data_IF_437229687792
#
_entry.id   IF_437229687792
#
_cell.length_a   1.000
_cell.length_b   1.000
_cell.length_c   1.000
_cell.angle_alpha   90.00
_cell.angle_beta   90.00
_cell.angle_gamma   90.00
#
_symmetry.space_group_name_H-M   'P 1'
#
loop_
_entity.id
_entity.type
_entity.pdbx_description
1 polymer ?
#
# COMPACT_ATOMS: atom_id res chain seq x y z
N UNK A 1 2.50 -26.03 7.55
CA UNK A 1 2.23 -24.83 8.96
C UNK A 1 0.82 -25.74 9.36
N UNK A 2 1.13 -26.14 10.45
CA UNK A 2 -0.81 -26.37 11.23
C UNK A 2 -1.01 -24.59 11.80
N UNK A 3 -1.73 -23.88 11.25
CA UNK A 3 -2.20 -22.85 11.67
C UNK A 3 -3.23 -23.07 12.83
N UNK A 4 -2.89 -22.73 14.02
CA UNK A 4 -4.22 -22.92 14.90
C UNK A 4 -4.66 -21.61 15.14
N UNK A 5 -6.12 -21.70 15.31
CA UNK A 5 -6.72 -20.55 15.19
C UNK A 5 -6.13 -19.59 16.43
N UNK A 6 -6.07 -19.69 17.02
CA UNK A 6 -5.20 -19.00 18.44
C UNK A 6 -4.17 -18.19 17.49
N UNK A 7 -3.06 -18.37 16.32
CA UNK A 7 -1.84 -18.15 16.05
C UNK A 7 -2.72 -17.06 14.89
N UNK A 8 -3.65 -17.48 13.89
CA UNK A 8 -4.23 -16.56 13.45
C UNK A 8 -4.67 -15.29 14.09
N UNK A 9 -5.29 -15.47 15.00
CA UNK A 9 -5.72 -14.41 15.79
C UNK A 9 -4.49 -13.44 16.19
N UNK A 10 -4.15 -13.68 16.74
CA UNK A 10 -2.47 -13.04 17.21
C UNK A 10 -2.00 -12.42 16.19
N UNK A 11 -1.96 -13.02 14.93
CA UNK A 11 -1.48 -11.92 13.74
C UNK A 11 -2.40 -11.13 13.16
N UNK A 12 -3.51 -11.29 14.01
CA UNK A 12 -4.86 -10.47 13.47
C UNK A 12 -4.58 -9.12 14.41
N UNK A 13 -4.59 -8.97 15.66
CA UNK A 13 -4.27 -8.31 16.47
C UNK A 13 -2.47 -7.86 16.34
N UNK A 14 -2.06 -8.41 16.49
CA UNK A 14 -0.91 -7.70 16.02
C UNK A 14 -1.13 -6.65 15.09
N UNK A 15 -1.93 -7.15 13.73
CA UNK A 15 -1.64 -6.34 12.84
C UNK A 15 -2.40 -5.32 12.80
N UNK A 16 -3.25 -5.20 13.32
CA UNK A 16 -4.69 -3.85 14.36
C UNK A 16 -4.06 -3.30 14.80
N UNK A 17 -3.36 -3.69 15.83
CA UNK A 17 -1.98 -2.72 16.97
C UNK A 17 -1.12 -2.03 16.27
N UNK A 18 -0.32 -2.36 15.31
CA UNK A 18 0.38 -1.70 14.53
C UNK A 18 -0.15 -0.65 13.43
N UNK A 19 -1.39 -1.20 12.87
CA UNK A 19 -1.71 0.12 11.94
C UNK A 19 -2.58 1.20 12.57
N UNK A 20 -3.19 0.40 13.70
CA UNK A 20 -4.35 1.20 14.86
C UNK A 20 -2.90 2.34 15.59
N UNK A 21 -1.89 2.03 15.77
CA UNK A 21 -1.16 2.76 16.50
C UNK A 21 -0.37 3.80 15.37
N UNK A 22 0.04 3.02 14.45
CA UNK A 22 0.51 4.59 13.49
C UNK A 22 -0.77 5.32 12.84
N UNK A 23 -1.65 5.21 13.24
CA UNK A 23 -3.12 6.07 12.54
C UNK A 23 -2.94 6.93 14.09
N UNK A 24 -2.92 6.28 14.82
CA UNK A 24 -3.20 7.40 16.25
C UNK A 24 -2.10 8.39 16.30
N UNK A 25 -0.87 8.18 16.43
CA UNK A 25 0.08 8.68 15.61
C UNK A 25 0.30 9.90 14.42
N UNK A 26 -0.78 9.92 13.85
CA UNK A 26 -0.35 10.37 12.73
C UNK A 26 -1.47 11.75 12.97
N UNK A 27 -2.60 11.42 13.82
CA UNK A 27 -3.75 12.12 14.62
C UNK A 27 -3.22 12.94 15.81
N UNK A 28 -2.43 12.35 16.69
CA UNK A 28 -1.55 12.40 17.50
C UNK A 28 -0.66 13.90 17.08
N UNK A 29 -0.03 13.83 15.74
CA UNK A 29 0.37 14.66 15.58
C UNK A 29 -0.11 16.03 15.43
N UNK A 30 -1.07 15.70 14.08
CA UNK A 30 -2.37 16.49 14.01
C UNK A 30 -2.49 17.75 15.31
N UNK A 31 -2.80 16.61 16.22
CA UNK A 31 -3.75 17.30 17.34
C UNK A 31 -2.73 18.56 17.96
N UNK A 32 -1.71 17.85 18.54
CA UNK A 32 -0.98 18.16 19.28
C UNK A 32 -0.02 19.08 18.77
N UNK A 33 0.11 19.03 17.34
CA UNK A 33 1.54 20.07 16.79
C UNK A 33 0.80 20.96 15.70
N UNK A 34 -0.42 20.53 15.23
CA UNK A 34 -1.36 21.32 14.46
C UNK A 34 -0.43 21.15 12.82
N UNK A 35 -0.07 19.65 12.60
CA UNK A 35 0.92 19.46 11.40
C UNK A 35 0.34 19.43 10.25
N UNK A 36 0.10 20.28 9.38
CA UNK A 36 0.10 20.12 8.08
C UNK A 36 0.33 19.07 7.20
N UNK A 37 -0.51 17.75 6.68
CA UNK A 37 -0.25 16.36 6.09
C UNK A 37 -0.26 16.73 4.90
N UNK A 38 -0.41 18.17 4.28
CA UNK A 38 -0.44 17.73 2.73
C UNK A 38 0.94 18.25 1.85
N UNK A 39 1.82 18.53 2.69
CA UNK A 39 3.16 17.97 1.74
C UNK A 39 3.52 16.87 1.57
N UNK A 40 2.90 15.77 2.67
CA UNK A 40 3.21 13.83 2.15
C UNK A 40 1.86 13.38 1.69
N UNK A 41 1.81 13.67 0.49
CA UNK A 41 0.97 13.65 -0.87
C UNK A 41 0.89 12.02 -0.37
N UNK A 42 1.81 11.16 -0.16
CA UNK A 42 1.94 9.75 -0.54
C UNK A 42 1.89 8.95 0.65
N UNK A 43 1.28 9.35 1.95
CA UNK A 43 1.24 8.95 3.47
C UNK A 43 -0.24 9.35 3.29
N UNK A 44 -0.36 9.23 4.90
CA UNK A 44 -1.47 9.02 5.68
C UNK A 44 -1.99 10.09 6.65
N UNK A 45 -2.62 11.13 5.41
CA UNK A 45 -3.39 12.44 6.15
C UNK A 45 -4.45 12.06 6.93
N UNK A 46 -4.81 12.81 8.08
CA UNK A 46 -6.16 12.97 8.86
C UNK A 46 -6.93 13.12 8.06
N UNK A 47 -8.38 12.09 8.64
CA UNK A 47 -9.65 11.76 8.00
C UNK A 47 -10.55 11.90 9.06
N UNK A 48 -12.31 12.08 8.65
CA UNK A 48 -12.92 12.04 9.29
C UNK A 48 -13.60 11.14 9.35
N UNK A 49 -14.30 10.20 10.49
CA UNK A 49 -15.17 9.29 11.05
C UNK A 49 -16.19 8.72 9.84
N UNK A 50 -16.38 9.36 9.28
CA UNK A 50 -17.18 9.24 7.92
C UNK A 50 -16.60 8.15 6.88
N UNK A 51 -15.37 8.40 6.89
CA UNK A 51 -14.38 7.39 5.65
C UNK A 51 -14.23 6.35 6.19
N UNK A 52 -14.52 5.94 7.04
CA UNK A 52 -13.63 4.15 7.77
C UNK A 52 -15.00 3.64 7.77
N UNK A 53 -16.43 3.77 6.99
CA UNK A 53 -17.37 2.55 6.61
C UNK A 53 -17.02 1.91 4.91
N UNK A 54 -16.08 3.50 4.46
CA UNK A 54 -16.22 3.35 3.06
C UNK A 54 -14.85 2.65 2.91
N UNK A 55 -13.93 2.80 3.82
CA UNK A 55 -12.50 1.88 3.87
C UNK A 55 -12.85 0.15 4.12
N UNK A 56 -13.50 0.28 4.64
CA UNK A 56 -14.24 -1.16 5.14
C UNK A 56 -14.66 -2.20 4.12
N UNK A 57 -15.60 -0.72 3.27
CA UNK A 57 -15.80 -1.79 2.19
C UNK A 57 -15.16 -2.15 0.81
N UNK A 58 -13.99 -1.38 0.96
CA UNK A 58 -12.71 -1.75 0.25
C UNK A 58 -11.91 -2.92 1.16
N UNK A 59 -11.74 -2.59 1.78
CA UNK A 59 -10.79 -3.74 3.07
C UNK A 59 -10.61 -5.22 2.58
N UNK A 60 -11.92 -5.96 1.92
CA UNK A 60 -11.75 -7.07 1.56
C UNK A 60 -10.29 -7.05 0.22
N UNK A 61 -10.59 -6.34 -0.85
CA UNK A 61 -10.02 -6.47 -2.18
C UNK A 61 -8.67 -5.76 -1.46
N UNK A 62 -8.36 -4.89 -0.74
CA UNK A 62 -6.95 -4.56 -0.26
C UNK A 62 -6.19 -6.06 0.51
N UNK A 63 -6.72 -6.82 1.19
CA UNK A 63 -6.36 -7.78 1.66
C UNK A 63 -5.87 -9.23 0.91
N UNK A 64 -7.09 -9.43 0.18
CA UNK A 64 -6.67 -10.44 -1.02
C UNK A 64 -5.09 -10.03 -1.77
N UNK A 65 -5.32 -8.33 -2.39
CA UNK A 65 -4.01 -8.33 -3.24
C UNK A 65 -2.52 -8.50 -2.06
N UNK A 66 -2.74 -7.73 -1.17
CA UNK A 66 -1.67 -7.30 -0.10
C UNK A 66 -0.98 -8.54 0.73
N UNK A 67 -2.30 -9.87 1.07
CA UNK A 67 -1.52 -10.93 1.94
C UNK A 67 -1.29 -11.76 0.90
N UNK A 68 -1.90 -12.36 -0.42
CA UNK A 68 -1.16 -12.89 -1.74
C UNK A 68 -0.14 -12.54 -1.99
N UNK A 69 0.17 -11.10 -2.15
CA UNK A 69 1.33 -10.44 -2.64
C UNK A 69 2.84 -10.95 -1.30
N UNK A 70 2.41 -10.64 -0.07
CA UNK A 70 3.02 -10.97 1.18
C UNK A 70 3.51 -12.72 1.22
N UNK A 71 2.64 -13.26 0.75
CA UNK A 71 3.45 -15.15 0.88
C UNK A 71 3.99 -15.11 -0.15
N UNK A 72 3.82 -14.79 -1.41
CA UNK A 72 4.24 -14.80 -2.64
C UNK A 72 5.77 -14.16 -2.61
N UNK A 73 5.89 -12.62 -2.34
CA UNK A 73 7.21 -12.42 -1.85
C UNK A 73 8.25 -13.23 -0.94
N UNK A 74 7.41 -13.60 0.48
CA UNK A 74 8.17 -13.83 1.31
C UNK A 74 8.67 -15.74 0.97
N UNK A 75 7.60 -16.45 0.62
CA UNK A 75 7.78 -17.98 -0.19
C UNK A 75 8.26 -18.28 -0.74
N UNK A 76 8.33 -17.56 -1.90
CA UNK A 76 8.96 -17.58 -3.58
C UNK A 76 10.05 -17.24 -3.80
N UNK A 77 10.75 -16.49 -2.57
CA UNK A 77 12.30 -15.44 -2.72
C UNK A 77 13.28 -16.27 -1.38
N UNK A 78 13.13 -18.03 -2.17
CA UNK A 78 14.92 -18.13 -1.45
C UNK A 78 15.38 -18.32 -3.19
N UNK A 79 14.82 -17.79 -4.02
CA UNK A 79 15.41 -18.08 -5.46
C UNK A 79 16.64 -17.11 -5.89
N UNK A 80 18.03 -18.17 -5.89
CA UNK A 80 19.38 -17.81 -5.89
C UNK A 80 19.94 -16.99 -7.38
N UNK A 81 17.86 -17.00 -8.64
CA UNK A 81 18.76 -16.67 -9.75
C UNK A 81 19.14 -15.06 -9.82
N UNK A 82 18.40 -14.26 -8.34
CA UNK A 82 18.88 -12.51 -8.97
C UNK A 82 20.06 -12.34 -8.39
N UNK A 83 20.71 -13.12 -7.77
CA UNK A 83 22.41 -12.86 -6.78
C UNK A 83 21.90 -13.52 -5.42
N UNK A 84 23.07 -13.47 -4.84
CA UNK A 84 23.48 -13.79 -3.45
C UNK A 84 23.27 -12.79 -2.35
N UNK A 85 23.18 -11.51 -3.15
CA UNK A 85 22.70 -10.22 -2.13
C UNK A 85 21.32 -9.86 -2.28
N UNK A 86 20.81 -10.21 -0.55
CA UNK A 86 19.48 -10.43 -0.40
C UNK A 86 19.03 -9.18 -0.44
N UNK A 87 19.76 -7.86 -0.52
CA UNK A 87 19.51 -6.76 -0.31
C UNK A 87 18.91 -6.04 -2.18
N UNK A 88 20.04 -6.57 -3.08
CA UNK A 88 19.57 -6.27 -4.70
C UNK A 88 18.50 -7.20 -5.29
N UNK A 89 18.28 -7.92 -4.46
CA UNK A 89 16.43 -9.07 -4.64
C UNK A 89 15.98 -8.19 -4.32
N UNK A 90 15.72 -7.97 -2.86
CA UNK A 90 14.15 -7.39 -2.83
C UNK A 90 14.45 -5.84 -3.39
N UNK A 91 15.09 -4.99 -3.84
CA UNK A 91 15.35 -4.00 -4.32
C UNK A 91 14.29 -4.05 -6.04
N UNK A 92 15.14 -5.07 -6.92
CA UNK A 92 14.85 -5.81 -7.96
C UNK A 92 13.15 -6.32 -8.26
N UNK A 93 12.53 -6.70 -6.80
CA UNK A 93 11.45 -7.02 -6.79
C UNK A 93 10.45 -6.06 -6.27
N UNK A 94 10.85 -5.12 -5.69
CA UNK A 94 10.28 -4.03 -5.29
C UNK A 94 10.08 -2.85 -6.16
N UNK A 95 10.99 -3.01 -7.37
CA UNK A 95 11.31 -1.74 -8.88
C UNK A 95 9.85 -2.78 -9.60
N UNK A 96 10.05 -4.14 -9.69
CA UNK A 96 9.14 -4.78 -10.68
C UNK A 96 7.88 -4.84 -10.19
N UNK A 97 7.25 -4.65 -8.94
CA UNK A 97 6.18 -4.73 -8.70
C UNK A 97 5.92 -3.05 -8.23
N UNK A 98 6.43 -2.11 -8.44
CA UNK A 98 6.00 -0.76 -9.02
C UNK A 98 6.03 -0.83 -10.60
N UNK A 99 6.42 -1.41 -11.23
CA UNK A 99 7.08 -1.12 -12.99
C UNK A 99 5.62 -0.94 -13.48
N UNK A 100 4.53 -1.81 -13.13
CA UNK A 100 3.05 -1.22 -14.18
C UNK A 100 2.43 -0.18 -13.56
N UNK A 101 2.46 0.64 -12.59
CA UNK A 101 1.32 1.68 -12.05
C UNK A 101 2.37 3.04 -12.56
N UNK A 102 4.15 2.79 -12.31
CA UNK A 102 5.34 3.53 -12.86
C UNK A 102 5.06 4.01 -14.06
N UNK A 103 4.61 2.67 -15.69
CA UNK A 103 4.46 2.91 -16.87
C UNK A 103 3.75 3.96 -17.00
N UNK A 104 2.14 3.44 -16.21
CA UNK A 104 0.94 3.59 -16.58
C UNK A 104 0.88 5.12 -16.25
N UNK A 105 0.73 5.89 -15.23
CA UNK A 105 1.46 6.72 -14.31
C UNK A 105 2.24 7.75 -15.16
N UNK A 106 3.16 7.57 -15.72
CA UNK A 106 4.35 8.08 -16.22
C UNK A 106 4.00 8.47 -17.87
N UNK A 107 3.22 7.58 -18.39
CA UNK A 107 2.95 7.83 -19.82
C UNK A 107 1.59 8.83 -19.56
N UNK A 108 0.39 9.04 -18.90
CA UNK A 108 -0.38 9.72 -18.81
C UNK A 108 0.33 11.12 -18.58
N UNK A 109 1.37 11.07 -17.38
CA UNK A 109 1.60 12.83 -16.72
C UNK A 109 2.49 13.53 -18.34
N UNK A 110 3.24 12.26 -18.98
CA UNK A 110 3.69 12.95 -20.24
C UNK A 110 3.20 13.26 -21.35
N UNK A 111 1.72 12.60 -21.25
CA UNK A 111 0.83 13.19 -22.56
C UNK A 111 0.70 14.54 -21.96
N UNK A 112 0.05 14.40 -20.62
CA UNK A 112 -0.33 16.11 -19.99
C UNK A 112 0.70 17.25 -20.68
N UNK A 113 2.10 16.78 -20.00
CA UNK A 113 3.21 17.43 -20.02
C UNK A 113 3.51 18.37 -21.59
N UNK A 114 3.02 16.90 -22.57
CA UNK A 114 3.23 17.76 -24.22
C UNK A 114 1.81 17.97 -24.48
N UNK A 115 0.86 17.69 -24.22
CA UNK A 115 -0.44 18.25 -24.90
C UNK A 115 -1.47 19.55 -23.98
N UNK A 116 -1.09 19.14 -22.93
CA UNK A 116 -1.83 19.86 -21.63
C UNK A 116 -3.22 19.37 -21.24
N UNK A 117 -3.53 17.85 -21.72
CA UNK A 117 -4.65 17.14 -21.34
C UNK A 117 -4.13 16.07 -21.10
N UNK A 118 -5.02 15.22 -19.77
CA UNK A 118 -4.33 14.07 -19.25
C UNK A 118 -5.54 12.85 -20.03
N UNK A 119 -5.65 12.96 -21.39
CA UNK A 119 -6.84 12.02 -21.69
C UNK A 119 -6.04 10.57 -22.92
N UNK A 120 -4.78 9.75 -22.05
CA UNK A 120 -4.50 8.94 -22.60
C UNK A 120 -5.24 7.65 -22.53
N UNK A 121 -6.10 7.63 -21.56
CA UNK A 121 -6.60 6.43 -20.76
C UNK A 121 -8.75 6.55 -21.88
N UNK A 122 -8.66 8.23 -22.51
CA UNK A 122 -10.32 8.76 -22.30
C UNK A 122 -10.05 9.71 -21.49
N UNK A 123 -10.63 10.41 -21.75
CA UNK A 123 -11.44 11.89 -21.35
C UNK A 123 -12.45 11.53 -19.61
N UNK A 124 -13.13 10.59 -19.77
CA UNK A 124 -13.79 9.52 -18.72
C UNK A 124 -12.83 9.11 -17.81
N UNK A 125 -11.22 8.57 -18.05
CA UNK A 125 -10.29 7.94 -16.89
C UNK A 125 -9.17 8.35 -16.88
N UNK A 126 -9.14 10.17 -17.19
CA UNK A 126 -8.43 11.04 -16.74
C UNK A 126 -7.63 10.73 -15.07
N UNK A 127 -8.32 10.36 -14.37
CA UNK A 127 -8.09 9.38 -13.10
C UNK A 127 -7.64 8.59 -12.57
N UNK A 128 -7.18 7.68 -13.73
CA UNK A 128 -6.14 6.40 -13.67
C UNK A 128 -5.15 6.77 -13.65
N UNK A 129 -4.29 7.50 -14.54
CA UNK A 129 -3.29 7.84 -14.40
C UNK A 129 -2.72 8.74 -12.85
N UNK A 130 -4.01 9.95 -12.59
CA UNK A 130 -3.33 10.80 -11.24
C UNK A 130 -3.48 9.40 -9.81
N UNK A 131 -4.78 8.48 -10.17
CA UNK A 131 -4.32 7.59 -8.86
C UNK A 131 -3.08 6.58 -8.75
N UNK A 132 -2.80 6.33 -10.07
CA UNK A 132 -1.65 5.30 -10.68
C UNK A 132 0.16 6.03 -9.40
N UNK A 133 -0.46 7.04 -9.53
CA UNK A 133 0.87 7.32 -9.17
C UNK A 133 1.52 7.28 -7.72
N UNK A 134 0.49 7.72 -6.73
CA UNK A 134 0.30 7.27 -5.48
C UNK A 134 0.51 5.47 -5.16
N UNK A 135 0.32 4.69 -5.93
CA UNK A 135 0.28 3.19 -6.10
C UNK A 135 1.62 2.95 -6.54
N UNK A 136 2.24 3.85 -6.83
CA UNK A 136 4.15 3.24 -7.51
C UNK A 136 4.62 3.38 -5.98
N UNK A 137 4.52 4.02 -5.07
CA UNK A 137 4.95 4.19 -3.71
C UNK A 137 4.91 2.86 -2.80
N UNK A 138 3.63 2.76 -2.49
CA UNK A 138 2.94 1.50 -1.65
C UNK A 138 3.26 0.46 -2.24
N UNK A 139 3.29 0.30 -3.64
CA UNK A 139 3.70 -1.31 -4.00
C UNK A 139 5.13 -1.30 -4.23
N UNK A 140 6.04 -0.33 -4.27
CA UNK A 140 7.64 -0.63 -4.05
C UNK A 140 8.10 -0.35 -2.81
N UNK A 141 7.29 0.23 -1.44
CA UNK A 141 7.45 -0.01 -0.43
C UNK A 141 6.99 -1.86 0.19
N UNK A 142 5.65 -1.65 -0.42
CA UNK A 142 5.04 -3.16 0.24
C UNK A 142 5.99 -4.56 0.29
N UNK A 143 7.35 -4.57 -0.97
CA UNK A 143 8.16 -5.96 -0.84
C UNK A 143 9.18 -5.91 0.54
N UNK A 144 9.42 -4.27 0.79
CA UNK A 144 10.74 -4.12 1.63
C UNK A 144 10.24 -4.17 3.13
N UNK A 145 8.97 -3.66 3.54
CA UNK A 145 8.19 -4.03 4.74
C UNK A 145 7.56 -5.42 5.05
N UNK A 146 7.30 -6.24 3.85
CA UNK A 146 6.54 -7.41 3.71
C UNK A 146 7.83 -8.34 4.31
N UNK A 147 8.81 -7.80 3.99
CA UNK A 147 10.69 -9.01 3.50
C UNK A 147 11.03 -8.80 5.78
N UNK A 148 10.90 -7.10 5.75
CA UNK A 148 11.49 -6.93 6.67
C UNK A 148 10.49 -7.31 8.39
N UNK A 149 9.30 -7.51 8.31
CA UNK A 149 8.39 -7.97 8.90
C UNK A 149 8.42 -9.16 8.97
N UNK A 150 8.74 -10.23 7.78
CA UNK A 150 9.29 -11.04 7.82
C UNK A 150 9.71 -12.06 8.38
N UNK A 151 11.37 -11.13 8.24
CA UNK A 151 12.67 -11.14 8.93
C UNK A 151 12.63 -11.54 10.13
N UNK A 152 11.94 -10.69 11.28
CA UNK A 152 11.60 -11.12 12.38
C UNK A 152 10.62 -11.58 13.16
N UNK A 153 9.37 -11.88 12.71
CA UNK A 153 8.38 -12.71 12.97
C UNK A 153 8.39 -13.76 12.32
N UNK A 154 8.61 -14.44 11.23
CA UNK A 154 8.39 -15.49 10.42
C UNK A 154 7.17 -16.30 10.13
N UNK A 155 6.60 -14.61 9.78
CA UNK A 155 4.83 -14.65 9.55
C UNK A 155 4.66 -14.43 7.99
N UNK A 156 4.20 -15.18 7.42
CA UNK A 156 3.89 -14.82 5.81
C UNK A 156 3.07 -13.79 5.78
N UNK A 157 1.93 -14.08 6.88
CA UNK A 157 0.85 -13.10 6.60
C UNK A 157 0.46 -11.81 7.04
N UNK A 158 1.17 -11.48 8.27
CA UNK A 158 1.51 -10.23 9.33
C UNK A 158 2.05 -9.01 7.89
N UNK A 159 2.78 -8.92 7.48
CA UNK A 159 3.55 -7.65 6.62
C UNK A 159 1.88 -7.79 5.13
N UNK A 160 1.61 -8.68 5.06
CA UNK A 160 0.78 -8.59 3.78
C UNK A 160 -0.82 -7.85 4.43
N UNK A 161 -1.39 -8.32 5.79
CA UNK A 161 -2.44 -7.67 6.38
C UNK A 161 -2.10 -6.25 7.11
N UNK A 162 -0.50 -6.17 7.06
CA UNK A 162 -0.48 -4.34 7.98
C UNK A 162 -0.43 -3.47 6.51
N UNK A 163 0.28 -3.84 5.33
CA UNK A 163 0.48 -3.35 3.83
C UNK A 163 -0.90 -3.11 3.06
N UNK A 164 -1.93 -4.21 3.88
CA UNK A 164 -3.66 -4.03 3.44
C UNK A 164 -3.99 -2.88 4.12
N UNK A 165 -4.10 -2.85 5.07
CA UNK A 165 -4.41 -1.78 5.71
C UNK A 165 -4.21 -0.24 5.81
N UNK A 166 -2.66 -0.40 6.17
CA UNK A 166 -2.13 1.24 5.24
C UNK A 166 -2.16 1.51 4.12
N UNK A 167 -2.43 0.47 2.86
CA UNK A 167 -2.49 1.00 1.42
C UNK A 167 -4.00 1.51 1.14
N UNK A 168 -4.45 0.85 2.02
CA UNK A 168 -6.13 0.79 1.81
C UNK A 168 -6.50 2.24 2.37
N UNK A 169 -6.08 2.77 3.86
CA UNK A 169 -6.31 3.95 4.42
C UNK A 169 -5.35 5.25 3.23
N UNK A 170 -4.23 4.76 2.59
CA UNK A 170 -3.75 5.83 2.24
C UNK A 170 -4.52 6.23 0.89
N UNK A 171 -4.94 4.95 0.20
CA UNK A 171 -5.61 5.32 -1.58
C UNK A 171 -6.95 5.92 -1.16
N UNK A 172 -7.69 5.51 -0.01
CA UNK A 172 -9.24 5.99 0.77
C UNK A 172 -8.96 7.51 1.12
N UNK A 173 -8.19 7.92 1.86
CA UNK A 173 -7.69 9.18 2.24
C UNK A 173 -7.53 10.43 0.98
N UNK A 174 -6.12 9.83 0.29
CA UNK A 174 -5.82 11.17 -0.53
C UNK A 174 -6.62 10.88 -2.40
N UNK A 175 -6.91 9.61 -2.35
CA UNK A 175 -7.94 9.37 -3.71
C UNK A 175 -9.92 9.88 -3.03
N UNK A 176 -10.66 10.82 -4.05
CA UNK A 176 -11.72 10.66 -3.88
C UNK A 176 -12.76 9.05 -4.03
N UNK A 177 -12.72 8.26 -3.21
CA UNK A 177 -13.61 7.27 -3.15
C UNK A 177 -14.84 7.51 -2.76
N UNK A 178 -15.74 7.87 -3.76
CA UNK A 178 -16.81 8.15 -3.71
C UNK A 178 -17.80 7.10 -3.80
N UNK A 179 -18.85 6.24 -3.34
CA UNK A 179 -19.33 5.46 -3.94
C UNK A 179 -20.71 5.73 -4.51
N UNK A 180 -21.31 6.14 -5.45
CA UNK A 180 -22.70 6.01 -5.87
C UNK A 180 -23.91 6.08 -4.85
N UNK A 181 -24.60 7.18 -4.60
CA UNK A 181 -25.75 7.13 -3.50
C UNK A 181 -27.20 5.93 -4.09
#
# INVERSE_FOLDING_TARGET
>A
MKTSAFSVFKTIMLALTVTGGTLLLVWGAQYFFKTNFSFLYWGIMPFGSFKIVDMLKVLPIFLIGYVISSIFINCMNYNTSYGKNKIVNILVLALVTAAVPALVSGAGWAKFMLTGVNDLFGAAYTRIPDSMFLTVFLLFITPLTARGIYSKTRNPYLGGIINAILAMVITCVNCQVVFPA
#
